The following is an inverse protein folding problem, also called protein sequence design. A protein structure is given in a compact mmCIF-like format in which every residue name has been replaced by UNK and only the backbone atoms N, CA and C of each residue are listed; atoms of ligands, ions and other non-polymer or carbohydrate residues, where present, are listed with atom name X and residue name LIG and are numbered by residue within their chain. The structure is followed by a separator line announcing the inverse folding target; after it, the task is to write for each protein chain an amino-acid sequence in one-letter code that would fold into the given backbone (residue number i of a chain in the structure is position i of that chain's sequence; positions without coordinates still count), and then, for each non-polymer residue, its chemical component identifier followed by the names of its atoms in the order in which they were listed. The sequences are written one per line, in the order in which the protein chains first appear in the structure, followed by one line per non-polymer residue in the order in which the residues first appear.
data_IF_236102556194
#
_entry.id   IF_236102556194
#
_cell.length_a   1.000
_cell.length_b   1.000
_cell.length_c   1.000
_cell.angle_alpha   90.00
_cell.angle_beta   90.00
_cell.angle_gamma   90.00
#
_symmetry.space_group_name_H-M   'P 1'
#
loop_
_entity.id
_entity.type
_entity.pdbx_description
1 polymer ?
#
# COMPACT_ATOMS: atom_id res chain seq x y z
N UNK A 1 5.57 -4.59 7.13
CA UNK A 1 5.90 -3.51 6.37
C UNK A 1 5.87 -3.22 4.77
N UNK A 2 5.62 -2.19 4.44
CA UNK A 2 4.93 -1.63 3.33
C UNK A 2 6.20 -1.42 1.97
N UNK A 3 5.61 -1.83 0.46
CA UNK A 3 6.02 -1.76 -0.25
C UNK A 3 5.74 -0.81 -1.78
N UNK A 4 5.76 -0.08 -2.16
CA UNK A 4 5.02 1.27 -2.96
C UNK A 4 6.21 0.98 -3.82
N UNK A 5 5.89 0.81 -5.26
CA UNK A 5 6.63 1.19 -6.47
C UNK A 5 5.24 1.83 -7.22
N UNK A 6 6.16 2.51 -8.26
CA UNK A 6 5.97 2.82 -9.58
C UNK A 6 5.88 2.24 -10.88
N UNK A 7 5.08 1.30 -11.00
CA UNK A 7 5.30 0.44 -12.37
C UNK A 7 5.94 1.07 -13.71
N UNK A 8 4.98 2.44 -13.59
CA UNK A 8 5.75 2.69 -15.10
C UNK A 8 6.72 3.57 -15.24
N UNK A 9 7.50 3.83 -14.12
CA UNK A 9 9.02 4.21 -13.76
C UNK A 9 9.63 3.26 -13.73
N UNK A 10 9.40 2.07 -13.03
CA UNK A 10 10.57 1.09 -12.63
C UNK A 10 9.39 -0.41 -12.78
N UNK A 11 9.61 -0.74 -13.63
CA UNK A 11 9.10 -1.51 -14.41
C UNK A 11 9.64 -3.44 -13.53
N UNK A 12 10.83 -2.27 -12.94
CA UNK A 12 11.33 -3.76 -12.52
C UNK A 12 11.40 -3.94 -10.65
N UNK A 13 10.51 -2.79 -9.89
CA UNK A 13 10.31 -2.87 -8.71
C UNK A 13 11.49 -2.58 -7.44
N UNK A 14 12.64 -2.35 -8.36
CA UNK A 14 13.90 -1.93 -7.50
C UNK A 14 13.86 -0.87 -6.88
N UNK A 15 12.88 -0.08 -6.90
CA UNK A 15 12.75 1.76 -6.03
C UNK A 15 11.47 1.28 -4.87
N UNK A 16 11.88 0.91 -4.19
CA UNK A 16 10.47 1.09 -2.71
C UNK A 16 10.34 2.14 -2.56
N UNK A 17 9.53 3.26 -2.77
CA UNK A 17 8.52 4.87 -2.75
C UNK A 17 7.71 4.92 -1.07
N UNK A 18 7.86 3.35 -0.59
CA UNK A 18 6.60 3.37 0.86
C UNK A 18 7.43 4.34 1.87
N UNK A 19 8.73 4.68 1.64
CA UNK A 19 9.28 5.51 2.78
C UNK A 19 9.66 7.20 2.26
N UNK A 20 9.30 7.48 1.13
CA UNK A 20 9.31 8.65 0.09
C UNK A 20 8.25 9.21 0.35
N UNK A 21 8.44 10.59 1.50
CA UNK A 21 7.20 12.11 1.52
C UNK A 21 6.94 12.40 -0.10
N UNK A 22 7.50 12.32 -0.88
CA UNK A 22 7.31 12.93 -2.06
C UNK A 22 5.59 12.09 -2.27
N UNK A 23 5.82 10.84 -2.15
CA UNK A 23 4.38 9.51 -2.56
C UNK A 23 4.24 9.28 -1.26
N UNK A 24 3.59 9.98 -0.02
CA UNK A 24 3.03 9.33 0.88
C UNK A 24 1.78 9.54 0.72
N UNK A 25 1.07 10.69 0.15
CA UNK A 25 -0.36 10.62 -0.54
C UNK A 25 -0.66 9.62 -0.95
N UNK A 26 -0.27 9.42 -2.04
CA UNK A 26 -0.37 8.08 -3.13
C UNK A 26 -0.45 7.24 -2.69
N UNK A 27 0.40 6.77 -1.65
CA UNK A 27 0.79 5.58 -0.86
C UNK A 27 -0.42 5.27 -0.13
N UNK A 28 -1.11 6.72 0.89
CA UNK A 28 -2.10 6.59 1.80
C UNK A 28 -3.37 6.29 0.87
N UNK A 29 -3.82 6.90 -0.03
CA UNK A 29 -4.71 6.26 -0.68
C UNK A 29 -4.97 4.82 -1.20
N UNK A 30 -3.74 4.20 -1.64
CA UNK A 30 -3.25 3.06 -1.97
C UNK A 30 -3.57 2.12 -0.32
N UNK A 31 -3.31 2.56 0.69
CA UNK A 31 -3.79 1.95 1.41
C UNK A 31 -4.97 1.76 2.10
N UNK A 32 -5.87 2.99 1.83
CA UNK A 32 -7.05 2.81 2.15
C UNK A 32 -8.08 2.42 1.01
N UNK A 33 -7.75 1.76 -0.11
CA UNK A 33 -8.31 1.45 -1.26
C UNK A 33 -8.62 -0.25 -0.36
N UNK A 34 -7.08 -0.76 -0.53
CA UNK A 34 -6.51 -2.24 0.13
C UNK A 34 -7.89 -2.54 1.28
N UNK A 35 -7.70 -1.49 2.08
CA UNK A 35 -8.74 -1.62 3.15
C UNK A 35 -9.39 -1.84 2.88
N UNK A 36 -10.23 -0.98 2.13
CA UNK A 36 -11.65 -1.16 1.70
C UNK A 36 -11.99 -2.49 0.87
N UNK A 37 -11.43 -2.74 0.22
CA UNK A 37 -11.35 -4.15 -0.70
C UNK A 37 -11.14 -4.94 0.09
N UNK A 38 -10.42 -5.40 1.22
CA UNK A 38 -10.15 -6.26 2.21
C UNK A 38 -11.68 -6.31 3.63
N UNK A 39 -12.08 -5.16 3.53
CA UNK A 39 -13.52 -4.81 4.11
C UNK A 39 -14.60 -5.54 3.44
N UNK A 40 -14.48 -5.50 2.32
CA UNK A 40 -15.64 -5.67 0.92
C UNK A 40 -15.50 -7.19 0.85
N UNK A 41 -14.55 -8.02 1.11
CA UNK A 41 -14.27 -9.19 1.23
C UNK A 41 -14.38 -9.93 1.95
N UNK A 42 -14.67 -9.58 3.26
CA UNK A 42 -14.96 -10.07 4.66
C UNK A 42 -13.40 -10.86 4.65
N UNK A 43 -11.99 -10.21 4.55
CA UNK A 43 -10.40 -11.19 4.48
C UNK A 43 -10.49 -10.98 6.00
N UNK A 44 -10.38 -12.11 6.68
CA UNK A 44 -10.52 -12.25 7.84
C UNK A 44 -8.53 -11.24 8.52
N UNK A 45 -7.55 -10.97 7.34
CA UNK A 45 -6.50 -10.59 7.71
C UNK A 45 -6.34 -8.93 7.62
N UNK A 46 -7.12 -8.41 7.72
CA UNK A 46 -7.85 -6.91 7.98
C UNK A 46 -7.43 -6.91 9.45
N UNK A 47 -7.42 -7.66 10.55
CA UNK A 47 -7.00 -7.22 11.70
C UNK A 47 -5.34 -7.10 11.75
N UNK A 48 -4.67 -7.43 10.77
CA UNK A 48 -3.32 -6.91 10.86
C UNK A 48 -2.80 -5.59 10.64
N UNK A 49 -3.49 -4.88 10.26
CA UNK A 49 -3.51 -3.33 10.47
C UNK A 49 -3.76 -2.31 11.37
N UNK A 50 -4.56 -3.28 12.66
CA UNK A 50 -4.64 -3.07 14.30
C UNK A 50 -3.24 -2.85 14.53
N UNK A 51 -2.30 -3.85 13.99
CA UNK A 51 -1.31 -4.45 15.07
C UNK A 51 -0.08 -3.64 14.41
N UNK A 52 0.03 -3.30 13.01
CA UNK A 52 1.15 -2.11 12.02
C UNK A 52 1.20 -1.17 12.74
#
# INVERSE_FOLDING_TARGET
QFEFFKIDEDPYEAKNLASDPAHRKAFIEYQEKMKTFQKAMQDPWIMKWDYE
#
